data_IF_437634339890
#
_entry.id   IF_437634339890
#
_cell.length_a   1.000
_cell.length_b   1.000
_cell.length_c   1.000
_cell.angle_alpha   90.00
_cell.angle_beta   90.00
_cell.angle_gamma   90.00
#
_symmetry.space_group_name_H-M   'P 1'
#
loop_
_entity.id
_entity.type
_entity.pdbx_description
1 polymer ?
#
# COMPACT_ATOMS: atom_id res chain seq x y z
N UNK A 1 28.38 21.00 -13.43
CA UNK A 1 28.48 20.58 -12.20
C UNK A 1 27.36 20.13 -11.47
N UNK A 2 27.35 18.65 -11.00
CA UNK A 2 26.55 18.42 -9.90
C UNK A 2 27.07 18.90 -8.78
N UNK A 3 25.71 19.94 -8.38
CA UNK A 3 25.87 20.41 -6.62
C UNK A 3 25.83 19.44 -6.20
N UNK A 4 26.89 18.95 -4.78
CA UNK A 4 26.62 18.20 -3.80
C UNK A 4 25.46 18.75 -2.95
N UNK A 5 24.32 18.02 -2.84
CA UNK A 5 23.25 18.65 -1.70
C UNK A 5 23.44 17.64 -0.67
N UNK A 6 23.60 17.99 0.69
CA UNK A 6 23.70 17.43 1.71
C UNK A 6 22.36 16.44 1.93
N UNK A 7 21.49 17.25 1.69
CA UNK A 7 19.86 16.76 2.03
C UNK A 7 19.60 15.14 1.04
N UNK A 8 20.13 15.18 0.24
CA UNK A 8 19.82 14.17 -0.62
C UNK A 8 20.35 12.51 0.25
N UNK A 9 21.83 12.22 0.69
CA UNK A 9 21.98 11.24 1.82
C UNK A 9 21.04 11.11 2.57
N UNK A 10 20.44 12.07 3.66
CA UNK A 10 19.33 11.96 4.88
C UNK A 10 18.38 11.46 4.12
N UNK A 11 17.87 12.61 3.05
CA UNK A 11 16.82 11.24 2.64
C UNK A 11 16.64 9.80 1.92
N UNK A 12 17.97 9.21 1.80
CA UNK A 12 18.37 8.01 1.56
C UNK A 12 18.31 6.88 3.00
N UNK A 13 18.65 8.02 4.02
CA UNK A 13 19.02 7.10 5.21
C UNK A 13 17.43 7.09 5.68
N UNK A 14 16.80 8.03 5.83
CA UNK A 14 14.99 8.19 6.38
C UNK A 14 14.79 7.17 5.39
N UNK A 15 14.67 6.97 4.25
CA UNK A 15 13.87 5.73 3.55
C UNK A 15 14.48 4.43 4.05
N UNK A 16 15.73 4.31 3.76
CA UNK A 16 16.47 2.78 4.73
C UNK A 16 15.77 2.59 5.87
N UNK A 17 15.68 3.31 6.84
CA UNK A 17 14.46 3.98 7.79
C UNK A 17 13.12 2.82 7.53
N UNK A 18 12.64 3.67 6.80
CA UNK A 18 11.11 3.06 6.62
C UNK A 18 11.09 2.06 6.18
N UNK A 19 12.19 1.46 5.30
CA UNK A 19 12.05 0.02 4.84
C UNK A 19 12.16 -1.04 6.04
N UNK A 20 13.36 -0.88 6.93
CA UNK A 20 13.43 -1.14 8.32
C UNK A 20 12.17 -1.34 9.12
N UNK A 21 11.89 -0.19 9.56
CA UNK A 21 10.51 -0.33 10.04
C UNK A 21 9.14 -0.85 9.27
N UNK A 22 9.21 -1.19 8.16
CA UNK A 22 8.25 -1.86 7.73
C UNK A 22 8.09 -3.59 7.26
N UNK A 23 9.34 -3.55 7.73
CA UNK A 23 9.96 -5.07 8.24
C UNK A 23 9.79 -5.34 9.41
N UNK A 24 10.50 -4.81 10.31
CA UNK A 24 9.98 -4.97 11.47
C UNK A 24 8.39 -5.05 12.33
N UNK A 25 7.66 -4.26 11.28
CA UNK A 25 6.32 -4.21 11.76
C UNK A 25 5.62 -5.47 11.40
N UNK A 26 5.77 -6.13 9.63
CA UNK A 26 5.56 -7.36 9.50
C UNK A 26 6.02 -8.56 9.99
N UNK A 27 7.28 -8.67 10.39
CA UNK A 27 7.61 -9.27 11.40
C UNK A 27 7.34 -9.52 12.61
N UNK A 28 6.60 -8.38 13.48
CA UNK A 28 6.01 -8.65 14.89
C UNK A 28 4.81 -9.33 14.53
N UNK A 29 3.96 -9.59 13.29
CA UNK A 29 2.67 -10.27 13.37
C UNK A 29 2.54 -11.18 13.98
N UNK A 30 1.49 -11.83 14.59
CA UNK A 30 1.12 -13.12 14.76
C UNK A 30 0.29 -13.52 13.94
N UNK A 31 0.67 -15.17 13.52
CA UNK A 31 0.50 -15.78 12.74
C UNK A 31 -0.61 -16.66 12.95
N UNK A 32 -2.18 -16.38 12.42
CA UNK A 32 -2.97 -17.73 13.10
C UNK A 32 -3.94 -18.04 11.37
N UNK A 33 -4.26 -19.37 11.87
CA UNK A 33 -5.00 -20.36 11.03
C UNK A 33 -6.99 -19.46 10.84
N UNK A 34 -6.97 -18.46 10.22
CA UNK A 34 -8.06 -18.26 10.42
C UNK A 34 -8.47 -17.51 8.69
N UNK A 35 -9.41 -17.41 8.76
CA UNK A 35 -10.12 -16.95 7.51
C UNK A 35 -9.57 -15.59 6.83
N UNK A 36 -9.22 -15.10 5.76
CA UNK A 36 -8.58 -14.01 4.92
C UNK A 36 -9.68 -13.07 5.05
N UNK A 37 -9.75 -11.67 5.91
CA UNK A 37 -10.48 -10.49 5.98
C UNK A 37 -10.72 -10.04 4.27
N UNK A 38 -12.07 -9.74 4.15
CA UNK A 38 -12.62 -9.37 3.00
C UNK A 38 -11.25 -8.19 2.34
N UNK A 39 -11.35 -6.96 3.40
CA UNK A 39 -9.90 -5.84 2.96
C UNK A 39 -8.76 -6.11 3.26
N UNK A 40 -8.03 -7.26 3.58
CA UNK A 40 -6.71 -7.58 3.11
C UNK A 40 -6.88 -8.71 1.68
N UNK A 41 -7.55 -8.97 1.57
CA UNK A 41 -7.91 -9.30 0.51
C UNK A 41 -7.87 -8.82 -1.44
N UNK A 42 -8.93 -7.69 -0.49
CA UNK A 42 -9.09 -6.82 -2.01
C UNK A 42 -8.07 -5.43 -2.06
N UNK A 43 -7.35 -5.41 -0.63
CA UNK A 43 -5.74 -4.54 -0.44
C UNK A 43 -4.42 -5.27 -1.16
N UNK A 44 -4.80 -6.57 -1.19
CA UNK A 44 -3.46 -7.24 -1.73
C UNK A 44 -3.67 -7.58 -3.39
N UNK A 45 -5.28 -7.86 -3.81
CA UNK A 45 -5.53 -8.07 -4.95
C UNK A 45 -5.17 -6.57 -5.77
N UNK A 46 -5.66 -5.27 -5.07
CA UNK A 46 -5.13 -4.22 -5.64
C UNK A 46 -3.65 -3.62 -5.97
N UNK A 47 -2.68 -3.91 -4.63
CA UNK A 47 -1.46 -3.88 -4.76
C UNK A 47 -0.74 -4.58 -6.00
N UNK A 48 -1.41 -5.94 -6.45
CA UNK A 48 -1.08 -6.51 -7.20
C UNK A 48 -1.07 -6.41 -8.56
N UNK A 49 -2.07 -5.60 -9.21
CA UNK A 49 -2.59 -4.85 -9.96
C UNK A 49 -1.40 -3.55 -10.21
N UNK A 50 -1.32 -2.95 -8.95
CA UNK A 50 -0.13 -2.05 -9.19
C UNK A 50 0.97 -2.22 -9.35
N UNK A 51 1.35 -3.90 -8.99
CA UNK A 51 2.78 -4.15 -9.27
C UNK A 51 3.18 -4.55 -10.70
N UNK A 52 2.10 -5.09 -11.05
CA UNK A 52 1.70 -4.96 -12.99
C UNK A 52 2.32 -3.87 -13.38
N UNK A 53 1.20 -3.49 -12.82
CA UNK A 53 1.56 -1.65 -13.36
C UNK A 53 2.90 -0.92 -14.04
N UNK A 54 3.84 -1.29 -12.34
CA UNK A 54 4.90 -0.69 -12.12
C UNK A 54 6.05 -1.57 -12.44
N UNK A 55 5.77 -2.58 -12.86
CA UNK A 55 6.93 -3.39 -13.54
C UNK A 55 6.51 -3.17 -15.23
N UNK A 56 5.38 -3.17 -15.85
CA UNK A 56 5.47 -2.66 -17.09
C UNK A 56 6.12 -1.40 -17.10
N UNK A 57 5.96 -0.09 -16.23
CA UNK A 57 7.08 0.92 -16.14
C UNK A 57 8.36 0.93 -16.26
N UNK A 58 8.45 0.10 -15.32
CA UNK A 58 10.27 -0.06 -15.25
C UNK A 58 10.70 -0.51 -16.52
N UNK A 59 10.38 -1.76 -16.81
CA UNK A 59 10.56 -2.11 -18.42
C UNK A 59 10.79 -1.27 -19.12
N UNK A 60 10.23 -0.03 -19.43
CA UNK A 60 10.21 0.84 -20.30
C UNK A 60 11.21 1.73 -20.24
N UNK A 61 11.16 2.25 -18.92
CA UNK A 61 12.00 3.25 -17.95
C UNK A 61 13.42 2.86 -18.24
N UNK A 62 14.12 1.62 -17.76
CA UNK A 62 15.31 0.67 -18.16
C UNK A 62 15.71 0.84 -19.66
N UNK A 63 14.58 0.27 -20.32
CA UNK A 63 14.47 0.15 -22.32
C UNK A 63 15.53 1.77 -22.23
N UNK A 64 15.00 2.28 -21.94
CA UNK A 64 15.13 4.11 -22.33
C UNK A 64 16.26 4.47 -21.57
N UNK A 65 16.89 4.13 -20.84
CA UNK A 65 18.34 4.41 -19.76
C UNK A 65 17.77 5.57 -18.97
N UNK A 66 16.21 5.51 -18.51
CA UNK A 66 15.70 6.79 -17.04
C UNK A 66 16.23 5.94 -15.88
N UNK A 67 17.34 5.65 -15.53
CA UNK A 67 17.63 5.28 -14.32
C UNK A 67 17.13 5.88 -12.99
N UNK A 68 17.04 7.00 -12.82
CA UNK A 68 16.61 8.43 -11.89
C UNK A 68 15.08 7.97 -12.11
N UNK A 69 13.98 7.39 -13.03
CA UNK A 69 13.09 7.91 -13.10
C UNK A 69 12.36 6.44 -12.40
N UNK A 70 13.28 5.46 -13.16
CA UNK A 70 13.02 3.81 -12.15
C UNK A 70 13.20 3.93 -11.07
N UNK A 71 14.37 4.66 -10.23
CA UNK A 71 14.58 4.30 -8.96
C UNK A 71 12.67 5.34 -8.42
N UNK A 72 12.94 6.12 -8.94
CA UNK A 72 12.02 6.95 -8.21
C UNK A 72 10.66 6.40 -8.31
N UNK A 73 10.21 5.92 -9.53
CA UNK A 73 9.18 4.66 -9.24
C UNK A 73 8.82 3.84 -8.25
N UNK A 74 10.14 2.99 -8.44
CA UNK A 74 10.14 1.67 -7.29
C UNK A 74 10.39 2.37 -5.72
N UNK A 75 10.55 3.95 -5.32
CA UNK A 75 10.61 4.55 -4.02
C UNK A 75 9.25 4.87 -3.85
N UNK A 76 8.56 5.75 -4.65
CA UNK A 76 7.10 6.23 -4.16
C UNK A 76 6.42 5.13 -4.00
N UNK A 77 6.55 3.94 -4.83
CA UNK A 77 5.74 2.52 -4.57
C UNK A 77 6.07 2.05 -3.13
N UNK A 78 7.23 2.12 -3.12
CA UNK A 78 7.53 1.72 -1.38
C UNK A 78 6.99 2.33 -0.20
N UNK A 79 7.59 3.93 -0.50
CA UNK A 79 7.05 4.68 0.25
C UNK A 79 5.40 4.60 1.08
N UNK A 80 4.62 5.33 -0.72
CA UNK A 80 3.39 5.70 -0.56
C UNK A 80 2.79 4.73 -0.56
N UNK A 81 2.45 3.59 -1.28
CA UNK A 81 1.48 2.40 -1.47
C UNK A 81 1.98 1.46 -0.89
N UNK A 82 3.04 0.69 -0.80
CA UNK A 82 3.47 -0.66 0.00
C UNK A 82 3.04 -0.01 1.73
N UNK A 83 3.82 0.87 2.17
CA UNK A 83 3.97 1.36 3.30
C UNK A 83 2.75 2.61 3.82
N UNK A 84 2.16 3.03 3.62
CA UNK A 84 1.14 4.09 3.76
C UNK A 84 0.29 3.58 3.50
N UNK A 85 0.13 2.71 2.55
CA UNK A 85 -1.84 2.30 2.38
C UNK A 85 -1.81 0.86 2.46
N UNK A 86 -0.95 0.15 1.66
CA UNK A 86 -0.68 -1.83 2.06
C UNK A 86 -1.19 -2.06 3.91
N UNK A 87 0.08 -1.94 3.92
CA UNK A 87 0.75 -2.43 4.99
C UNK A 87 -0.83 -1.54 6.17
N UNK A 88 -0.98 -0.41 6.24
CA UNK A 88 -2.22 0.46 6.93
C UNK A 88 -3.54 -0.58 6.69
N UNK A 89 -4.01 -0.98 5.04
CA UNK A 89 -5.19 -1.81 5.38
C UNK A 89 -4.97 -3.34 5.45
N UNK A 90 -3.88 -3.59 5.88
CA UNK A 90 -3.66 -4.94 5.96
C UNK A 90 -3.69 -5.26 7.33
N UNK A 91 -3.17 -4.67 7.75
CA UNK A 91 -2.55 -5.09 9.62
C UNK A 91 -3.57 -5.28 10.64
N UNK A 92 -3.28 -6.12 11.57
CA UNK A 92 -4.24 -6.92 12.19
C UNK A 92 -4.40 -5.51 13.35
N UNK A 93 -5.30 -5.71 14.08
CA UNK A 93 -5.66 -4.94 15.22
C UNK A 93 -4.90 -5.19 16.20
N UNK A 94 -4.96 -4.35 17.25
CA UNK A 94 -3.92 -4.48 18.26
C UNK A 94 -4.29 -5.51 19.11
N UNK A 95 -3.13 -6.47 19.44
CA UNK A 95 -2.94 -7.57 20.03
C UNK A 95 -4.21 -8.68 19.59
N UNK A 96 -4.18 -8.78 18.13
CA UNK A 96 -5.12 -9.92 17.28
C UNK A 96 -3.99 -9.98 16.32
N UNK A 97 -3.80 -11.32 15.42
CA UNK A 97 -3.02 -12.43 14.79
C UNK A 97 -3.47 -11.72 13.15
N UNK A 98 -2.54 -11.80 12.51
CA UNK A 98 -2.88 -11.98 10.60
C UNK A 98 -3.06 -12.80 10.86
N UNK A 99 -4.22 -13.44 9.75
CA UNK A 99 -4.15 -14.74 9.00
C UNK A 99 -3.22 -14.67 8.08
N UNK A 100 -2.91 -16.65 7.99
CA UNK A 100 -1.55 -16.90 7.10
C UNK A 100 -1.52 -16.51 5.79
N UNK A 101 -2.92 -16.37 5.00
CA UNK A 101 -2.35 -15.98 3.66
C UNK A 101 -2.51 -14.63 3.51
N UNK A 102 -2.88 -13.88 4.18
CA UNK A 102 -2.65 -12.39 4.34
C UNK A 102 -1.18 -12.17 4.19
N UNK A 103 -0.72 -12.78 5.21
CA UNK A 103 0.92 -12.95 5.72
C UNK A 103 2.02 -13.32 4.53
N UNK A 104 1.69 -14.58 4.16
CA UNK A 104 2.15 -14.87 3.23
C UNK A 104 1.96 -14.22 1.72
N UNK A 105 1.18 -13.34 1.30
CA UNK A 105 1.24 -12.51 0.18
C UNK A 105 1.95 -11.52 0.63
N UNK A 106 2.02 -11.01 1.74
CA UNK A 106 2.60 -9.69 2.25
C UNK A 106 3.89 -9.82 2.07
N UNK A 107 4.57 -10.91 2.50
CA UNK A 107 6.03 -11.30 2.29
C UNK A 107 6.22 -11.57 0.70
N UNK A 108 5.52 -12.46 0.17
CA UNK A 108 5.65 -12.27 -1.11
C UNK A 108 5.91 -10.99 -2.19
N UNK A 109 4.58 -9.99 -2.09
CA UNK A 109 5.18 -8.42 -1.91
C UNK A 109 6.38 -7.82 -1.82
N UNK A 110 6.36 -7.79 -0.39
CA UNK A 110 7.60 -7.29 -0.02
C UNK A 110 8.81 -7.79 -0.64
N UNK A 111 9.55 -9.11 -1.34
CA UNK A 111 10.38 -9.53 -1.61
C UNK A 111 10.53 -9.02 -3.13
N UNK A 112 9.45 -8.75 -3.66
CA UNK A 112 9.33 -8.57 -5.01
C UNK A 112 9.68 -6.98 -5.14
N UNK A 113 9.09 -5.82 -3.83
CA UNK A 113 9.78 -4.76 -4.03
C UNK A 113 11.24 -4.30 -3.69
N UNK A 114 11.93 -5.31 -2.39
CA UNK A 114 13.19 -5.37 -2.54
C UNK A 114 13.93 -6.00 -3.57
N UNK A 115 14.10 -7.21 -4.73
CA UNK A 115 14.19 -7.17 -5.81
C UNK A 115 14.33 -5.74 -6.62
N UNK A 116 13.14 -5.21 -6.93
CA UNK A 116 13.26 -3.78 -7.32
C UNK A 116 13.99 -2.89 -7.33
N UNK A 117 14.20 -2.40 -5.27
CA UNK A 117 15.20 -1.99 -5.02
C UNK A 117 16.14 -1.99 -5.18
N UNK A 118 16.95 -3.68 -5.23
CA UNK A 118 18.33 -3.74 -5.10
C UNK A 118 19.23 -3.34 -6.13
N UNK A 119 19.05 -3.22 -7.17
CA UNK A 119 20.24 -2.38 -7.69
C UNK A 119 20.71 -1.11 -7.37
N UNK A 120 19.63 -0.26 -6.15
CA UNK A 120 20.15 1.00 -5.98
C UNK A 120 20.25 1.12 -4.65
N UNK A 121 19.94 -0.09 -3.96
CA UNK A 121 20.74 -0.09 -2.09
C UNK A 121 20.58 -1.55 -2.24
N UNK A 122 21.55 -2.26 -2.47
CA UNK A 122 22.36 -3.39 -2.42
C UNK A 122 21.97 -4.14 -1.07
N UNK A 123 22.73 -3.26 -0.20
CA UNK A 123 23.12 -3.77 1.16
C UNK A 123 21.75 -4.24 1.90
N UNK A 124 20.83 -2.58 2.26
CA UNK A 124 19.85 -2.76 3.08
C UNK A 124 18.64 -4.16 2.48
N UNK A 125 18.60 -4.13 1.30
CA UNK A 125 17.56 -4.88 0.16
C UNK A 125 17.94 -6.77 0.56
N UNK A 126 18.95 -6.78 0.34
CA UNK A 126 19.91 -8.19 1.00
C UNK A 126 19.89 -8.41 2.32
N UNK A 127 19.97 -7.63 3.24
CA UNK A 127 19.61 -8.23 4.66
C UNK A 127 18.42 -8.43 5.25
N UNK A 128 17.17 -7.63 4.55
CA UNK A 128 15.97 -7.16 4.67
C UNK A 128 15.32 -8.99 3.89
N UNK A 129 15.81 -9.09 2.85
CA UNK A 129 15.60 -10.45 2.28
C UNK A 129 16.02 -11.67 2.63
N UNK A 130 17.44 -11.63 3.46
CA UNK A 130 17.94 -12.51 3.72
C UNK A 130 16.98 -13.17 5.36
N UNK A 131 16.66 -11.64 6.06
CA UNK A 131 15.82 -12.62 7.03
C UNK A 131 14.33 -12.46 7.06
N UNK A 132 13.77 -11.86 6.21
CA UNK A 132 12.21 -11.96 5.53
C UNK A 132 11.45 -13.18 5.70
N UNK A 133 12.56 -14.51 5.76
CA UNK A 133 12.34 -15.75 5.39
C UNK A 133 13.50 -17.00 6.01
N UNK A 134 13.24 -17.40 5.97
CA UNK A 134 14.89 -18.89 5.98
C UNK A 134 14.95 -18.77 4.77
N UNK A 135 16.49 -19.38 4.35
CA UNK A 135 17.08 -18.92 3.29
C UNK A 135 18.18 -20.00 3.04
N UNK A 136 18.23 -20.89 2.29
CA UNK A 136 19.61 -22.21 2.13
C UNK A 136 20.63 -21.08 1.98
N UNK A 137 21.86 -21.77 2.68
CA UNK A 137 23.35 -21.38 2.37
C UNK A 137 23.48 -20.85 0.93
N UNK A 138 24.19 -19.80 0.85
CA UNK A 138 24.22 -19.24 -0.78
C UNK A 138 22.86 -18.78 -1.47
N UNK A 139 22.13 -18.52 -1.28
CA UNK A 139 21.26 -17.80 -1.27
C UNK A 139 21.03 -16.37 -1.01
N UNK A 140 20.76 -15.34 -2.33
CA UNK A 140 20.89 -13.98 -2.58
C UNK A 140 20.33 -13.36 -3.13
N UNK A 141 19.89 -12.49 -2.92
CA UNK A 141 18.72 -11.69 -3.20
C UNK A 141 19.37 -10.67 -5.05
N UNK A 142 21.03 -11.06 -5.00
CA UNK A 142 21.61 -10.64 -6.17
C UNK A 142 21.79 -11.62 -7.33
N UNK A 143 21.53 -12.79 -7.06
CA UNK A 143 21.06 -13.90 -7.72
C UNK A 143 19.59 -14.05 -8.35
N UNK A 144 18.77 -13.67 -7.57
CA UNK A 144 17.57 -13.80 -7.99
C UNK A 144 17.27 -13.51 -9.08
N UNK A 145 15.83 -13.73 -9.76
CA UNK A 145 15.61 -13.08 -10.88
C UNK A 145 14.36 -11.57 -10.63
N UNK A 146 14.75 -10.77 -11.56
CA UNK A 146 13.70 -9.30 -11.29
C UNK A 146 11.94 -10.57 -11.39
N UNK A 147 11.14 -9.54 -10.86
CA UNK A 147 9.97 -9.89 -10.99
C UNK A 147 9.20 -9.91 -12.31
N UNK A 148 8.15 -10.45 -12.61
CA UNK A 148 8.11 -10.44 -14.35
C UNK A 148 6.87 -9.19 -14.16
N UNK A 149 6.70 -8.73 -15.69
CA UNK A 149 5.37 -7.90 -15.35
C UNK A 149 4.57 -9.07 -15.40
N UNK A 150 2.92 -8.55 -14.89
CA UNK A 150 1.79 -9.75 -15.08
C UNK A 150 0.84 -8.67 -15.73
N UNK A 151 -0.12 -8.93 -16.32
CA UNK A 151 -0.96 -8.21 -16.65
C UNK A 151 -1.98 -7.93 -15.86
N UNK A 152 -2.45 -6.74 -15.94
CA UNK A 152 -3.35 -5.33 -14.62
C UNK A 152 -4.52 -5.31 -15.08
N UNK A 153 -5.19 -4.58 -14.26
CA UNK A 153 -6.48 -4.12 -14.55
C UNK A 153 -6.44 -2.26 -14.64
N UNK A 154 -6.08 -1.38 -15.17
CA UNK A 154 -6.25 -0.31 -15.53
C UNK A 154 -7.62 0.13 -14.26
N UNK A 155 -8.49 -0.55 -14.95
CA UNK A 155 -10.31 0.16 -14.49
C UNK A 155 -10.53 -0.06 -13.07
N UNK A 156 -9.63 -1.10 -12.58
CA UNK A 156 -9.41 -2.03 -10.97
C UNK A 156 -8.59 -0.16 -10.52
N UNK A 157 -7.59 -0.46 -10.82
CA UNK A 157 -7.03 0.65 -10.18
C UNK A 157 -7.65 1.98 -10.10
N UNK A 158 -8.08 2.70 -11.18
CA UNK A 158 -9.03 4.12 -11.54
C UNK A 158 -10.01 3.44 -10.14
N UNK A 159 -10.77 2.97 -10.22
CA UNK A 159 -11.73 2.47 -8.99
C UNK A 159 -10.65 2.48 -7.10
N UNK A 160 -9.77 1.65 -7.57
CA UNK A 160 -9.35 2.06 -6.10
C UNK A 160 -8.58 3.19 -5.76
N UNK A 161 -8.30 4.32 -6.75
CA UNK A 161 -8.19 5.69 -6.61
C UNK A 161 -8.96 6.48 -6.06
N UNK A 162 -10.49 5.91 -6.82
CA UNK A 162 -11.76 7.06 -5.80
C UNK A 162 -11.60 6.21 -4.23
N UNK A 163 -11.60 4.67 -4.07
CA UNK A 163 -11.70 4.48 -2.75
C UNK A 163 -10.56 5.31 -1.92
N UNK A 164 -9.23 5.43 -2.26
CA UNK A 164 -8.36 5.91 -1.48
C UNK A 164 -8.99 7.86 -1.23
N UNK A 165 -9.28 8.37 -2.60
CA UNK A 165 -9.67 9.31 -2.17
C UNK A 165 -10.96 9.75 -0.97
N UNK A 166 -11.96 8.98 -0.73
CA UNK A 166 -13.05 8.82 -0.18
C UNK A 166 -12.05 8.44 1.52
N UNK A 167 -11.24 7.65 1.38
CA UNK A 167 -10.65 7.69 2.85
C UNK A 167 -9.97 8.77 3.59
N UNK A 168 -9.34 9.36 2.32
CA UNK A 168 -8.64 10.74 2.45
C UNK A 168 -10.05 12.16 3.09
N UNK A 169 -10.82 12.03 2.14
CA UNK A 169 -12.04 12.75 3.01
C UNK A 169 -12.60 12.71 3.94
N UNK A 170 -12.89 11.18 4.65
CA UNK A 170 -12.92 11.19 5.67
C UNK A 170 -12.07 11.66 6.90
N UNK A 171 -10.35 11.00 6.40
CA UNK A 171 -9.71 11.82 7.29
C UNK A 171 -9.86 13.12 7.53
N UNK A 172 -9.86 13.77 6.37
CA UNK A 172 -10.11 15.54 6.60
C UNK A 172 -11.20 15.74 7.49
N UNK A 173 -12.13 15.19 7.46
CA UNK A 173 -13.29 15.54 7.91
C UNK A 173 -13.22 15.15 9.64
N UNK A 174 -12.58 14.30 9.51
CA UNK A 174 -12.56 14.18 11.12
C UNK A 174 -11.30 14.90 11.97
N UNK A 175 -10.26 15.49 11.00
CA UNK A 175 -9.41 16.57 11.44
C UNK A 175 -9.78 17.91 11.41
N UNK A 176 -10.92 18.16 10.87
CA UNK A 176 -11.16 19.91 10.96
C UNK A 176 -12.26 19.74 11.84
N UNK A 177 -12.81 18.39 12.13
CA UNK A 177 -13.74 19.09 13.57
C UNK A 177 -13.57 18.05 14.74
N UNK A 178 -11.97 17.71 14.79
CA UNK A 178 -11.28 17.40 15.96
C UNK A 178 -11.92 15.54 16.45
N UNK A 179 -12.43 14.94 15.22
CA UNK A 179 -12.95 14.05 16.06
C UNK A 179 -12.01 12.72 16.00
N UNK A 180 -11.80 12.16 17.18
CA UNK A 180 -10.87 10.62 17.61
C UNK A 180 -10.91 9.59 16.46
N UNK A 181 -10.25 9.30 16.10
CA UNK A 181 -10.60 8.11 15.16
C UNK A 181 -11.28 6.91 15.88
N UNK A 182 -10.58 6.60 17.40
CA UNK A 182 -11.96 5.60 17.78
C UNK A 182 -13.00 5.66 18.05
N UNK A 183 -13.88 6.98 17.84
CA UNK A 183 -14.88 7.17 17.29
C UNK A 183 -15.32 7.02 15.80
N UNK A 184 -16.33 6.08 16.27
CA UNK A 184 -17.24 5.09 15.09
C UNK A 184 -17.98 6.19 14.43
N UNK A 185 -17.77 6.29 13.20
CA UNK A 185 -18.62 7.13 12.13
C UNK A 185 -19.74 6.47 11.16
N UNK A 186 -21.07 6.81 10.99
CA UNK A 186 -21.97 6.35 9.96
C UNK A 186 -21.32 7.18 8.36
N UNK A 187 -21.21 6.55 7.10
CA UNK A 187 -20.87 7.21 5.79
C UNK A 187 -22.49 6.99 5.08
N UNK A 188 -22.66 8.05 4.69
CA UNK A 188 -23.90 8.34 3.91
C UNK A 188 -23.42 8.48 2.04
N UNK A 189 -23.52 7.89 1.45
CA UNK A 189 -23.04 8.45 0.07
C UNK A 189 -24.30 8.64 -0.91
N UNK A 190 -24.35 9.66 -2.06
CA UNK A 190 -25.43 9.88 -2.53
C UNK A 190 -25.42 8.44 -3.66
N UNK A 191 -26.23 8.13 -3.93
CA UNK A 191 -26.56 7.33 -4.99
C UNK A 191 -26.20 7.38 -6.35
N UNK A 192 -25.14 6.51 -6.41
CA UNK A 192 -23.91 7.24 -7.60
C UNK A 192 -23.79 5.53 -8.28
N UNK A 193 -23.69 5.16 -9.61
CA UNK A 193 -23.16 4.13 -10.24
C UNK A 193 -21.78 3.92 -10.13
N UNK A 194 -21.07 5.10 -10.16
CA UNK A 194 -19.36 5.04 -9.61
C UNK A 194 -19.04 4.52 -8.62
N UNK A 195 -19.73 4.96 -7.18
CA UNK A 195 -19.54 4.63 -6.32
C UNK A 195 -18.85 2.60 -5.87
N UNK A 196 -17.44 3.19 -5.71
CA UNK A 196 -16.68 1.77 -5.52
C UNK A 196 -17.30 0.51 -4.48
N UNK A 197 -18.30 0.08 -4.37
CA UNK A 197 -19.17 -0.31 -3.04
C UNK A 197 -18.28 -1.59 -3.02
N UNK A 198 -17.65 -2.30 -3.91
CA UNK A 198 -16.98 -3.78 -3.62
C UNK A 198 -16.45 -3.23 -2.79
N UNK A 199 -15.65 -2.43 -2.33
CA UNK A 199 -14.08 -1.82 -1.74
C UNK A 199 -14.62 -1.42 -0.32
N UNK A 200 -15.88 -1.30 0.02
CA UNK A 200 -16.81 -1.04 1.34
C UNK A 200 -16.63 -1.16 2.84
N UNK A 201 -15.71 -2.62 2.79
CA UNK A 201 -14.64 -3.51 3.91
C UNK A 201 -13.11 -2.59 3.72
N UNK A 202 -12.71 -1.96 2.75
CA UNK A 202 -11.59 -1.38 3.08
C UNK A 202 -11.98 0.14 3.71
N UNK A 203 -12.75 0.72 2.93
CA UNK A 203 -13.06 2.10 3.93
C UNK A 203 -13.61 2.22 5.35
N UNK A 204 -14.51 0.73 5.33
CA UNK A 204 -14.83 0.85 6.95
C UNK A 204 -13.90 0.56 8.15
N UNK A 205 -12.72 -0.06 7.22
CA UNK A 205 -11.64 0.14 8.41
C UNK A 205 -10.66 0.80 8.27
N UNK A 206 -10.22 1.76 6.60
CA UNK A 206 -9.38 2.58 6.98
C UNK A 206 -10.19 3.89 7.63
N UNK A 207 -11.07 4.49 7.46
CA UNK A 207 -12.33 5.24 7.87
C UNK A 207 -12.83 5.51 9.17
N UNK A 208 -12.56 4.05 9.96
CA UNK A 208 -12.95 3.64 10.80
C UNK A 208 -14.52 3.96 11.18
N UNK A 209 -15.40 3.60 9.90
CA UNK A 209 -17.22 3.28 9.84
C UNK A 209 -17.78 2.51 9.56
N UNK A 210 -18.93 2.42 11.40
CA UNK A 210 -19.39 1.88 11.52
C UNK A 210 -20.39 0.52 10.71
N UNK A 211 -21.29 1.73 9.18
CA UNK A 211 -22.05 1.74 8.46
C UNK A 211 -22.32 2.68 7.46
N UNK A 212 -22.26 2.07 6.15
CA UNK A 212 -22.59 2.78 5.36
C UNK A 212 -23.59 3.12 4.14
N UNK A 213 -24.06 3.55 4.13
CA UNK A 213 -25.70 3.35 3.33
C UNK A 213 -25.73 4.72 2.26
N UNK A 214 -26.61 4.34 1.09
CA UNK A 214 -27.03 5.23 0.08
C UNK A 214 -28.11 5.69 0.79
N UNK A 215 -27.64 6.94 -0.21
CA UNK A 215 -29.14 8.26 0.15
C UNK A 215 -29.23 8.73 -1.27
N UNK A 216 -30.81 9.47 -1.38
CA UNK A 216 -31.11 10.15 -2.66
C UNK A 216 -30.54 11.66 -2.53
N UNK A 217 -30.54 12.12 -1.26
CA UNK A 217 -30.71 13.58 -0.51
C UNK A 217 -29.20 13.61 0.06
N UNK A 218 -28.72 14.79 0.49
CA UNK A 218 -27.90 15.47 1.47
C UNK A 218 -28.23 14.56 2.59
N UNK A 219 -27.87 14.61 3.48
CA UNK A 219 -28.48 14.21 5.58
C UNK A 219 -28.33 15.68 5.84
N UNK A 220 -29.13 16.64 6.10
CA UNK A 220 -29.04 17.96 6.97
C UNK A 220 -28.03 17.62 8.41
N UNK A 221 -27.44 18.58 8.64
CA UNK A 221 -26.55 18.66 9.70
C UNK A 221 -24.91 17.53 9.68
N UNK A 222 -25.54 16.90 8.65
CA UNK A 222 -23.32 16.37 8.50
C UNK A 222 -22.27 16.87 7.95
N UNK A 223 -21.37 16.57 8.09
CA UNK A 223 -20.18 17.34 7.25
C UNK A 223 -20.30 16.68 6.13
N UNK A 224 -20.08 16.84 4.81
CA UNK A 224 -20.11 16.53 3.47
C UNK A 224 -18.23 16.83 2.55
N UNK A 225 -17.96 15.96 2.14
CA UNK A 225 -16.97 16.04 0.90
C UNK A 225 -17.34 15.60 -0.35
N UNK A 226 -16.62 16.32 -1.47
CA UNK A 226 -17.21 15.80 -2.84
C UNK A 226 -15.71 14.82 -3.08
N UNK A 227 -15.94 13.97 -4.01
CA UNK A 227 -15.30 13.15 -4.56
C UNK A 227 -15.36 12.62 -6.13
N UNK A 228 -14.38 13.20 -6.83
CA UNK A 228 -14.13 13.62 -7.98
C UNK A 228 -13.59 11.75 -8.44
N UNK A 229 -15.07 11.43 -9.05
CA UNK A 229 -14.97 9.74 -9.59
C UNK A 229 -14.40 9.75 -10.84
N UNK A 230 -13.44 9.90 -11.19
CA UNK A 230 -12.70 9.63 -12.84
C UNK A 230 -13.65 9.04 -13.86
#
# INVERSE_FOLDING_TARGET
>A
DLLFDESLPEQGRNFTTKMWNAFKLVKSWEVASIDQPAHSRLALEWFNHLLGKVNETLNTQFDQYRISEALMTVYTTFRDEFSSWLLEMIKPAYGQPIDRKTYEETLNVFEQLLQLLHPFMPFITEEIWQTLRERQDGESIMISRLPKATSYDESYLLRFEAVKNIIVGIRNIRKQNNIAFKDVLELKVKKNERYPASFDSIIRKMGNIGQIGLVNEPVKGAWSFIVDTV
#
